data_IF_493643586507
#
_entry.id   IF_493643586507
#
_cell.length_a   1.000
_cell.length_b   1.000
_cell.length_c   1.000
_cell.angle_alpha   90.00
_cell.angle_beta   90.00
_cell.angle_gamma   90.00
#
_symmetry.space_group_name_H-M   'P 1'
#
loop_
_entity.id
_entity.type
_entity.pdbx_description
1 polymer ?
#
# COMPACT_ATOMS: atom_id res chain seq x y z
N UNK A 1 16.37 -7.00 4.32
CA UNK A 1 16.39 -6.93 5.41
C UNK A 1 15.39 -6.31 6.38
N UNK A 2 14.45 -6.51 7.18
CA UNK A 2 13.11 -6.25 7.64
C UNK A 2 14.21 -5.45 8.83
N UNK A 3 14.43 -4.15 8.76
CA UNK A 3 15.23 -3.44 10.11
C UNK A 3 14.31 -3.02 11.49
N UNK A 4 13.03 -3.37 11.12
CA UNK A 4 11.87 -2.58 12.60
C UNK A 4 11.74 -0.55 11.92
N UNK A 5 12.47 -0.56 11.61
CA UNK A 5 12.09 1.43 11.18
C UNK A 5 11.09 1.82 10.55
N UNK A 6 9.92 0.96 10.11
CA UNK A 6 8.81 1.86 9.95
C UNK A 6 8.04 1.50 11.19
N UNK A 7 8.00 0.50 12.00
CA UNK A 7 7.29 0.54 13.31
C UNK A 7 7.93 1.73 14.24
N UNK A 8 9.13 1.72 14.42
CA UNK A 8 9.50 3.00 15.24
C UNK A 8 9.18 4.44 14.70
N UNK A 9 9.54 4.70 13.25
CA UNK A 9 8.85 5.51 12.42
C UNK A 9 7.17 6.17 13.27
N UNK A 10 6.41 4.88 12.81
CA UNK A 10 5.08 4.83 12.74
C UNK A 10 4.91 5.03 14.69
N UNK A 11 5.33 4.91 15.59
CA UNK A 11 5.11 4.77 16.90
C UNK A 11 5.57 6.16 17.70
N UNK A 12 7.04 6.93 16.99
CA UNK A 12 7.80 8.14 17.04
C UNK A 12 6.20 9.34 16.32
N UNK A 13 5.69 9.25 14.66
CA UNK A 13 4.86 9.42 14.53
C UNK A 13 3.36 9.97 15.20
N UNK A 14 2.93 8.44 15.77
CA UNK A 14 2.14 8.82 16.99
C UNK A 14 1.79 9.46 18.18
N UNK A 15 2.86 9.36 18.45
CA UNK A 15 3.66 10.45 20.12
C UNK A 15 3.60 11.39 20.05
N UNK A 16 3.74 12.17 18.38
CA UNK A 16 4.05 13.73 17.98
C UNK A 16 2.58 14.24 18.36
N UNK A 17 2.86 15.58 19.12
CA UNK A 17 0.90 15.79 19.26
C UNK A 17 1.13 16.62 18.06
N UNK A 18 1.72 17.00 17.32
CA UNK A 18 1.24 18.00 15.97
C UNK A 18 1.64 17.56 14.66
N UNK A 19 1.30 15.81 14.65
CA UNK A 19 1.17 14.96 13.74
C UNK A 19 -0.26 14.12 13.59
N UNK A 20 -0.85 13.89 12.77
CA UNK A 20 -1.79 13.77 12.78
C UNK A 20 -1.74 12.35 11.69
N UNK A 21 -1.43 10.84 12.17
CA UNK A 21 -0.80 9.87 11.33
C UNK A 21 -2.07 8.88 10.89
N UNK A 22 -2.30 9.13 9.47
CA UNK A 22 -3.59 8.73 8.81
C UNK A 22 -3.74 7.65 8.26
N UNK A 23 -2.82 7.19 7.49
CA UNK A 23 -2.29 6.13 6.90
C UNK A 23 -0.85 5.80 6.30
N UNK A 24 -0.82 4.94 5.57
CA UNK A 24 0.19 3.96 4.96
C UNK A 24 0.49 4.68 2.95
N UNK A 25 1.90 4.59 2.90
CA UNK A 25 2.43 4.62 1.56
C UNK A 25 3.50 3.81 1.18
N UNK A 26 3.25 3.15 -0.09
CA UNK A 26 4.02 2.14 -0.27
C UNK A 26 4.66 2.65 -2.02
N UNK A 27 5.84 2.88 -2.73
CA UNK A 27 6.50 2.49 -4.28
C UNK A 27 6.73 1.55 -4.05
N UNK A 28 6.72 0.83 -5.61
CA UNK A 28 6.91 -0.01 -6.10
C UNK A 28 8.37 0.08 -7.46
N UNK A 29 7.68 1.20 -7.54
CA UNK A 29 8.98 1.90 -8.55
C UNK A 29 8.07 1.82 -9.73
N UNK A 30 8.58 1.98 -11.12
CA UNK A 30 8.18 2.59 -12.49
C UNK A 30 8.95 2.26 -13.55
N UNK A 31 8.25 1.53 -14.75
CA UNK A 31 7.39 0.86 -15.39
C UNK A 31 7.12 -0.26 -14.55
N UNK A 32 5.75 -0.81 -14.11
CA UNK A 32 5.26 -2.40 -13.68
C UNK A 32 4.10 -2.39 -14.38
N UNK A 33 4.48 -3.63 -15.43
CA UNK A 33 3.34 -4.14 -16.31
C UNK A 33 2.60 -5.08 -15.88
N UNK A 34 3.10 -6.03 -14.69
CA UNK A 34 2.13 -6.53 -13.80
C UNK A 34 1.60 -6.27 -12.72
N UNK A 35 0.46 -7.03 -12.80
CA UNK A 35 -0.81 -6.92 -11.89
C UNK A 35 -0.27 -7.19 -10.44
N UNK A 36 0.60 -8.08 -10.49
CA UNK A 36 0.60 -9.32 -8.98
C UNK A 36 1.64 -8.44 -8.06
N UNK A 37 2.49 -7.54 -8.22
CA UNK A 37 3.23 -7.29 -7.45
C UNK A 37 2.30 -6.23 -7.11
N UNK A 38 1.22 -4.97 -7.26
CA UNK A 38 0.69 -4.73 -6.64
C UNK A 38 -0.43 -5.23 -5.26
N UNK A 39 -0.93 -6.13 -6.02
CA UNK A 39 -1.56 -7.20 -5.08
C UNK A 39 -0.78 -7.63 -3.44
N UNK A 40 0.60 -8.04 -3.94
CA UNK A 40 1.53 -8.34 -2.71
C UNK A 40 1.86 -7.22 -1.98
N UNK A 41 1.93 -5.94 -2.83
CA UNK A 41 2.33 -4.69 -1.70
C UNK A 41 0.77 -4.03 -0.43
N UNK A 42 -0.24 -4.42 -1.34
CA UNK A 42 -1.22 -4.32 -0.93
C UNK A 42 -1.60 -4.81 0.63
N UNK A 43 -1.26 -6.17 0.14
CA UNK A 43 -1.30 -7.55 1.17
C UNK A 43 -0.23 -7.15 2.59
N UNK A 44 0.95 -6.92 2.27
CA UNK A 44 2.54 -6.79 3.40
C UNK A 44 1.78 -5.59 3.74
N UNK A 45 1.55 -4.06 3.18
CA UNK A 45 1.28 -3.34 3.81
C UNK A 45 0.07 -3.36 4.94
N UNK A 46 -1.03 -4.24 4.69
CA UNK A 46 -2.20 -4.12 5.39
C UNK A 46 -2.30 -5.24 6.82
N UNK A 47 -0.87 -5.88 6.54
CA UNK A 47 -0.80 -6.82 7.77
C UNK A 47 0.13 -6.00 8.85
N UNK A 48 0.88 -5.38 8.07
CA UNK A 48 1.48 -4.48 8.93
C UNK A 48 0.64 -3.53 9.62
N UNK A 49 -0.34 -2.97 8.83
CA UNK A 49 -1.23 -2.47 9.14
C UNK A 49 -2.02 -3.07 10.53
N UNK A 50 -2.29 -4.32 10.49
CA UNK A 50 -3.12 -4.84 11.42
C UNK A 50 -1.90 -5.11 12.57
N UNK A 51 -0.69 -5.05 12.46
CA UNK A 51 0.21 -5.52 13.65
C UNK A 51 0.40 -4.31 14.65
N UNK A 52 0.30 -3.13 13.56
CA UNK A 52 0.82 -1.74 14.62
C UNK A 52 -0.94 -1.33 15.23
N UNK A 53 -1.87 -1.70 14.65
CA UNK A 53 -3.05 -1.48 15.30
C UNK A 53 -3.18 -2.50 16.52
N UNK A 54 -2.57 -3.58 16.69
CA UNK A 54 -2.94 -4.36 17.74
C UNK A 54 -1.58 -4.15 18.78
N UNK A 55 -0.99 -3.78 18.61
CA UNK A 55 0.40 -3.23 19.39
C UNK A 55 0.17 -1.54 19.64
N UNK A 56 0.00 -0.20 18.76
CA UNK A 56 0.14 0.96 18.84
C UNK A 56 -1.09 1.51 18.77
N UNK A 57 -2.18 0.79 18.74
CA UNK A 57 -3.54 1.62 17.82
C UNK A 57 -3.94 2.07 16.91
N UNK A 58 -2.94 2.12 16.19
CA UNK A 58 -2.92 2.93 15.11
C UNK A 58 -3.85 2.49 14.47
N UNK A 59 -5.05 3.26 13.07
CA UNK A 59 -6.34 3.19 12.97
C UNK A 59 -5.80 3.13 10.97
N UNK A 60 -5.84 3.14 10.20
CA UNK A 60 -5.26 2.96 9.10
C UNK A 60 -6.81 3.65 8.21
N UNK A 61 -6.78 4.61 7.84
CA UNK A 61 -7.93 5.40 7.31
C UNK A 61 -7.57 6.02 5.88
N UNK A 62 -5.95 6.14 5.62
CA UNK A 62 -6.04 6.12 3.98
C UNK A 62 -4.62 5.32 3.71
N UNK A 63 -4.38 4.95 2.37
CA UNK A 63 -3.95 4.06 2.16
C UNK A 63 -3.27 4.24 0.52
N UNK A 64 -2.19 4.62 0.28
CA UNK A 64 -1.51 4.87 -1.08
C UNK A 64 -0.63 3.97 -1.96
N UNK A 65 -1.28 2.96 -2.85
CA UNK A 65 -0.31 2.13 -3.12
C UNK A 65 0.77 2.55 -4.20
N UNK A 66 0.64 4.17 -4.18
CA UNK A 66 1.83 4.70 -5.01
C UNK A 66 1.84 4.64 -6.39
N UNK A 67 2.73 5.31 -7.49
CA UNK A 67 2.38 5.12 -9.03
C UNK A 67 2.76 4.57 -9.09
N UNK A 68 3.71 4.40 -10.48
CA UNK A 68 4.21 2.56 -11.45
C UNK A 68 3.38 2.01 -12.18
N UNK A 69 1.81 2.13 -12.43
CA UNK A 69 1.12 1.94 -13.47
C UNK A 69 1.70 2.21 -14.46
N UNK A 70 1.93 0.85 -15.28
CA UNK A 70 2.78 1.16 -17.16
C UNK A 70 1.71 1.90 -17.82
N UNK A 71 2.29 2.75 -18.42
CA UNK A 71 1.79 3.20 -19.41
C UNK A 71 2.77 3.02 -20.98
N UNK A 72 1.97 2.13 -22.00
CA UNK A 72 2.89 1.78 -22.99
C UNK A 72 3.35 3.00 -24.23
N UNK A 73 4.73 2.94 -24.26
CA UNK A 73 5.06 3.82 -25.11
C UNK A 73 5.15 3.78 -27.00
N UNK A 74 4.76 2.62 -26.80
CA UNK A 74 4.54 2.04 -28.55
C UNK A 74 3.09 1.27 -28.31
N UNK A 75 2.74 1.10 -29.34
CA UNK A 75 1.23 0.24 -29.68
C UNK A 75 1.86 -0.94 -29.39
N UNK A 76 2.52 -1.85 -29.09
CA UNK A 76 2.89 -3.28 -28.87
C UNK A 76 3.51 -3.35 -27.62
N UNK A 77 3.30 -2.45 -26.79
CA UNK A 77 3.88 -2.43 -25.81
C UNK A 77 2.82 -3.37 -24.98
N UNK A 78 2.96 -4.40 -24.11
CA UNK A 78 1.74 -4.94 -23.31
C UNK A 78 1.40 -3.85 -22.09
N UNK A 79 0.39 -3.72 -21.53
CA UNK A 79 -0.10 -2.70 -20.70
C UNK A 79 -1.22 -3.43 -20.03
N UNK A 80 -1.65 -4.25 -18.68
CA UNK A 80 -3.19 -4.15 -18.26
C UNK A 80 -3.80 -2.49 -18.35
N UNK A 81 -5.17 -3.53 -18.72
CA UNK A 81 -6.15 -2.41 -18.71
C UNK A 81 -6.00 -1.63 -17.23
N UNK A 82 -5.95 -0.62 -16.98
CA UNK A 82 -6.01 0.88 -15.97
C UNK A 82 -7.16 0.03 -14.79
N UNK A 83 -8.32 -0.63 -15.70
CA UNK A 83 -9.44 -0.90 -14.53
C UNK A 83 -8.83 -2.30 -14.21
N UNK A 84 -8.14 -3.17 -14.29
CA UNK A 84 -7.42 -4.68 -14.00
C UNK A 84 -6.62 -3.89 -12.91
N UNK A 85 -5.41 -3.02 -13.42
CA UNK A 85 -4.86 -2.15 -11.55
C UNK A 85 -5.47 -1.92 -10.41
N UNK A 86 -6.96 -1.19 -10.84
CA UNK A 86 -7.60 -0.68 -9.72
C UNK A 86 -8.54 -1.87 -9.42
N UNK A 87 -8.57 -2.91 -9.91
CA UNK A 87 -9.48 -4.52 -9.52
C UNK A 87 -8.82 -4.82 -8.16
N UNK A 88 -7.94 -5.50 -8.81
CA UNK A 88 -6.34 -5.78 -8.08
C UNK A 88 -5.88 -5.01 -7.00
N UNK A 89 -5.99 -3.36 -6.67
CA UNK A 89 -5.40 -3.07 -5.81
C UNK A 89 -6.99 -2.85 -4.70
N UNK A 90 -8.14 -2.56 -5.23
CA UNK A 90 -9.12 -2.86 -4.26
C UNK A 90 -9.97 -3.78 -4.11
N UNK A 91 -9.67 -4.74 -4.88
CA UNK A 91 -10.24 -6.20 -3.83
C UNK A 91 -10.19 -6.62 -2.88
N UNK A 92 -8.33 -6.21 -2.55
CA UNK A 92 -8.01 -6.95 -1.15
C UNK A 92 -8.54 -5.98 -0.10
N UNK A 93 -8.45 -4.50 -0.46
CA UNK A 93 -8.74 -3.52 0.61
C UNK A 93 -10.26 -3.55 1.32
N UNK A 94 -10.69 -4.51 0.46
CA UNK A 94 -12.45 -5.01 0.59
C UNK A 94 -12.30 -6.44 1.28
N UNK A 95 -11.83 -6.98 0.81
CA UNK A 95 -11.86 -8.18 1.52
C UNK A 95 -11.67 -8.63 2.98
N UNK A 96 -10.79 -7.09 3.42
CA UNK A 96 -10.41 -7.47 5.15
C UNK A 96 -11.49 -6.52 5.72
N UNK A 97 -12.10 -5.37 5.24
CA UNK A 97 -12.97 -4.74 5.49
C UNK A 97 -14.27 -4.62 6.03
N UNK A 98 -14.86 -6.54 5.83
CA UNK A 98 -15.61 -7.08 6.27
C UNK A 98 -15.71 -7.47 7.28
N UNK A 99 -14.49 -7.74 7.99
CA UNK A 99 -14.14 -8.17 9.48
C UNK A 99 -13.77 -6.99 10.85
#
# INVERSE_FOLDING_TARGET
MITGQAEEALAQAMSAPNLNLIGLHVHLGSPIFEIEPYQQAVEVMLQFAAEMRDKHGFELREFSPGGGFAIPFTRDDPSPPVAEYAQAISSILRGLAKE
#
